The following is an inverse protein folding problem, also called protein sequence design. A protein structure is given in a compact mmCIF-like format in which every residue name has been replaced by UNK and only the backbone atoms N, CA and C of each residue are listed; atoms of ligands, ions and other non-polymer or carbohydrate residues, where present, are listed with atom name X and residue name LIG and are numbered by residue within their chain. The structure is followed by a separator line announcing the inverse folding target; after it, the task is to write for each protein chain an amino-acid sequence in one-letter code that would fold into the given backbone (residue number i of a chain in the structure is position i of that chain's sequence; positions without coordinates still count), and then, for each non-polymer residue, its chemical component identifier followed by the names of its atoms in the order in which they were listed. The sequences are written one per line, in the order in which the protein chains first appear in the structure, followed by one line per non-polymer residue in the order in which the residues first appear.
data_IF_484230688173
#
_entry.id   IF_484230688173
#
_cell.length_a   1.000
_cell.length_b   1.000
_cell.length_c   1.000
_cell.angle_alpha   90.00
_cell.angle_beta   90.00
_cell.angle_gamma   90.00
#
_symmetry.space_group_name_H-M   'P 1'
#
loop_
_entity.id
_entity.type
_entity.pdbx_description
1 polymer ?
#
# COMPACT_ATOMS: atom_id res chain seq x y z
N UNK A 1 20.64 -3.34 -9.78
CA UNK A 1 20.11 -2.02 -10.29
C UNK A 1 18.42 -2.27 -10.55
N UNK A 2 17.71 -2.17 -9.28
CA UNK A 2 16.74 -1.69 -9.97
C UNK A 2 16.84 -0.84 -10.83
N UNK A 3 15.52 -0.73 -11.93
CA UNK A 3 15.08 -0.29 -12.98
C UNK A 3 13.97 0.24 -12.24
N UNK A 4 14.40 1.58 -12.44
CA UNK A 4 12.81 2.78 -12.05
C UNK A 4 12.36 2.95 -12.70
N UNK A 5 11.01 2.46 -12.46
CA UNK A 5 9.95 2.57 -13.69
C UNK A 5 9.66 4.56 -13.60
N UNK A 6 9.40 4.52 -14.70
CA UNK A 6 8.97 6.35 -15.44
C UNK A 6 8.22 6.14 -14.22
N UNK A 7 8.49 7.54 -13.48
CA UNK A 7 7.16 8.04 -12.68
C UNK A 7 6.04 8.65 -13.47
N UNK A 8 6.63 9.10 -14.75
CA UNK A 8 4.91 9.57 -15.77
C UNK A 8 5.25 8.79 -17.31
N UNK A 9 4.87 8.78 -17.70
CA UNK A 9 4.60 8.46 -19.93
C UNK A 9 4.91 9.12 -20.92
N UNK A 10 4.83 10.47 -20.22
CA UNK A 10 4.69 11.01 -21.34
C UNK A 10 5.68 11.46 -22.45
N UNK A 11 7.12 10.89 -22.10
CA UNK A 11 8.10 10.05 -23.13
C UNK A 11 7.39 9.51 -24.21
N UNK A 12 7.12 8.41 -23.02
CA UNK A 12 7.04 6.97 -23.89
C UNK A 12 5.56 7.38 -25.00
N UNK A 13 4.44 8.06 -24.67
CA UNK A 13 3.41 8.69 -25.41
C UNK A 13 3.92 9.61 -26.79
N UNK A 14 4.65 10.49 -26.47
CA UNK A 14 5.36 11.26 -27.51
C UNK A 14 6.22 10.25 -28.66
N UNK A 15 7.36 9.33 -28.19
CA UNK A 15 8.04 8.86 -29.02
C UNK A 15 6.81 7.53 -29.58
N UNK A 16 5.99 6.97 -29.42
CA UNK A 16 4.92 6.09 -29.97
C UNK A 16 4.27 7.07 -31.40
N UNK A 17 4.18 8.50 -30.66
CA UNK A 17 2.94 9.65 -31.83
C UNK A 17 4.10 9.59 -32.60
N UNK A 18 5.35 9.00 -32.76
CA UNK A 18 6.61 9.76 -33.49
C UNK A 18 6.84 10.50 -33.75
N UNK A 19 7.03 11.75 -32.86
CA UNK A 19 7.52 12.78 -32.48
C UNK A 19 8.44 13.03 -32.10
N UNK A 20 9.45 13.70 -32.34
CA UNK A 20 10.88 14.09 -31.88
C UNK A 20 10.58 15.19 -30.53
N UNK A 21 11.55 15.36 -29.33
CA UNK A 21 11.51 15.86 -28.32
C UNK A 21 10.85 17.57 -28.62
N UNK A 22 11.92 17.92 -29.96
CA UNK A 22 11.43 19.62 -30.28
C UNK A 22 10.23 19.54 -31.01
N UNK A 23 9.89 18.66 -32.11
CA UNK A 23 8.99 19.14 -32.77
C UNK A 23 7.76 18.83 -31.86
N UNK A 24 7.80 17.43 -30.79
CA UNK A 24 6.03 17.74 -29.75
C UNK A 24 6.16 19.20 -29.16
N UNK A 25 6.94 19.71 -29.03
CA UNK A 25 7.23 20.84 -27.96
C UNK A 25 6.59 22.50 -28.60
N UNK A 26 7.50 22.44 -30.19
CA UNK A 26 6.98 22.98 -31.05
C UNK A 26 5.62 23.28 -31.59
N UNK A 27 4.81 22.09 -32.27
CA UNK A 27 3.57 21.65 -32.54
C UNK A 27 2.61 21.62 -32.15
N UNK A 28 2.76 20.93 -31.01
CA UNK A 28 1.87 20.52 -29.94
C UNK A 28 1.61 21.36 -28.90
N UNK A 29 2.89 21.28 -27.87
CA UNK A 29 2.88 21.90 -26.63
C UNK A 29 2.42 23.79 -26.75
N UNK A 30 3.22 24.28 -28.20
CA UNK A 30 2.81 25.45 -27.85
C UNK A 30 1.76 26.11 -29.11
N UNK A 31 1.43 25.30 -30.26
CA UNK A 31 0.49 25.46 -30.99
C UNK A 31 -0.99 25.16 -30.77
N UNK A 32 -1.04 23.58 -30.70
CA UNK A 32 -2.09 22.87 -30.19
C UNK A 32 -2.58 23.19 -28.99
N UNK A 33 -1.98 23.05 -27.99
CA UNK A 33 -2.02 23.58 -26.27
C UNK A 33 -1.68 24.61 -26.01
N UNK A 34 -1.41 25.25 -26.85
CA UNK A 34 -1.47 26.53 -26.29
C UNK A 34 -0.57 27.21 -24.55
N UNK A 35 0.41 25.82 -24.32
CA UNK A 35 1.03 26.32 -23.52
C UNK A 35 1.78 27.60 -22.97
N UNK A 36 1.94 28.02 -22.45
CA UNK A 36 3.44 29.03 -22.64
C UNK A 36 4.26 28.49 -21.57
N UNK A 37 4.87 27.55 -21.99
CA UNK A 37 6.36 27.07 -20.98
C UNK A 37 7.71 27.40 -22.56
N UNK A 38 8.55 26.95 -21.07
CA UNK A 38 9.61 26.58 -22.36
C UNK A 38 10.08 25.36 -22.73
N UNK A 39 11.11 24.94 -23.49
CA UNK A 39 11.45 23.60 -24.20
C UNK A 39 11.84 22.96 -22.90
N UNK A 40 12.99 23.78 -21.99
CA UNK A 40 13.54 23.38 -20.60
C UNK A 40 12.46 22.55 -19.68
N UNK A 41 11.66 23.51 -19.31
CA UNK A 41 10.14 23.04 -18.66
C UNK A 41 9.57 21.63 -19.07
N UNK A 42 9.14 21.87 -20.43
CA UNK A 42 8.85 20.46 -21.35
C UNK A 42 10.16 19.08 -21.28
N UNK A 43 11.05 19.77 -21.48
CA UNK A 43 12.17 18.36 -21.44
C UNK A 43 12.48 17.95 -19.93
N UNK A 44 12.02 19.41 -18.61
CA UNK A 44 11.99 18.35 -17.51
C UNK A 44 10.86 17.31 -17.19
N UNK A 45 9.49 17.96 -17.89
CA UNK A 45 8.64 17.22 -17.56
C UNK A 45 8.83 15.61 -18.25
N UNK A 46 9.30 15.30 -19.15
CA UNK A 46 9.92 14.28 -19.60
C UNK A 46 10.75 13.12 -18.95
N UNK A 47 11.43 13.82 -17.39
CA UNK A 47 12.06 13.11 -16.45
C UNK A 47 11.18 12.40 -15.37
N UNK A 48 11.35 11.32 -15.20
CA UNK A 48 10.54 10.92 -14.11
C UNK A 48 10.26 11.73 -12.76
N UNK A 49 11.53 12.36 -12.88
CA UNK A 49 11.44 13.25 -11.19
C UNK A 49 10.79 14.20 -10.69
N UNK A 50 10.17 15.30 -12.00
CA UNK A 50 9.62 16.31 -12.33
C UNK A 50 7.97 16.51 -11.92
N UNK A 51 7.03 16.91 -11.56
CA UNK A 51 5.76 17.21 -11.54
C UNK A 51 5.44 17.57 -12.87
N UNK A 52 4.31 17.23 -13.40
CA UNK A 52 3.54 18.06 -14.51
C UNK A 52 2.39 18.88 -14.17
N UNK A 53 2.01 19.91 -13.50
CA UNK A 53 0.79 20.60 -12.85
C UNK A 53 -0.23 20.46 -13.62
N UNK A 54 -1.36 19.94 -12.42
CA UNK A 54 -3.09 19.37 -13.30
C UNK A 54 -3.38 20.34 -14.53
N UNK A 55 -3.41 21.11 -14.72
CA UNK A 55 -3.74 22.10 -16.18
C UNK A 55 -2.61 20.81 -17.69
N UNK A 56 -1.73 21.61 -17.12
CA UNK A 56 -0.98 21.03 -18.38
C UNK A 56 -1.28 19.06 -18.69
N UNK A 57 -0.89 18.38 -17.49
CA UNK A 57 -1.56 17.34 -17.23
C UNK A 57 -2.71 16.53 -18.13
N UNK A 58 -3.83 17.48 -17.56
CA UNK A 58 -5.46 17.45 -18.27
C UNK A 58 -5.34 17.14 -19.58
N UNK A 59 -4.46 18.36 -20.62
CA UNK A 59 -4.27 18.76 -21.76
C UNK A 59 -3.59 17.77 -22.78
N UNK A 60 -2.55 17.63 -22.24
CA UNK A 60 -2.20 16.33 -22.57
C UNK A 60 -2.51 14.62 -22.37
N UNK A 61 -3.22 14.39 -21.38
CA UNK A 61 -3.94 13.32 -21.59
C UNK A 61 -4.83 13.18 -22.38
N UNK A 62 -5.86 14.30 -22.71
CA UNK A 62 -6.61 14.69 -23.21
C UNK A 62 -5.93 14.81 -24.90
N UNK A 63 -5.19 14.96 -25.43
CA UNK A 63 -4.20 15.02 -26.57
C UNK A 63 -4.02 13.50 -27.00
N UNK A 64 -3.42 13.04 -25.86
CA UNK A 64 -2.63 11.57 -26.55
C UNK A 64 -4.26 10.37 -26.12
N UNK A 65 -5.67 10.68 -25.19
CA UNK A 65 -6.70 10.15 -25.67
C UNK A 65 -6.52 9.11 -24.30
N UNK A 66 -5.60 9.35 -23.44
CA UNK A 66 -5.35 8.48 -22.46
C UNK A 66 -5.92 9.24 -20.92
N UNK A 67 -5.87 8.41 -19.92
CA UNK A 67 -6.51 9.68 -18.71
C UNK A 67 -5.22 9.83 -18.01
N UNK A 68 -5.24 10.66 -17.09
CA UNK A 68 -4.52 11.60 -16.66
C UNK A 68 -3.73 10.83 -15.62
N UNK A 69 -4.39 9.67 -14.93
CA UNK A 69 -3.42 8.95 -13.90
C UNK A 69 -2.37 8.13 -15.09
N UNK A 70 -2.96 7.67 -16.53
CA UNK A 70 -1.65 6.91 -17.02
C UNK A 70 -0.79 8.04 -17.14
N UNK A 71 -0.97 9.16 -18.10
CA UNK A 71 -0.28 9.80 -18.27
C UNK A 71 0.56 10.23 -17.14
N UNK A 72 0.65 10.39 -15.92
CA UNK A 72 1.02 10.58 -14.70
C UNK A 72 1.69 9.50 -14.27
N UNK A 73 1.58 8.08 -14.81
CA UNK A 73 2.42 6.62 -14.31
C UNK A 73 1.57 6.46 -12.84
N UNK A 74 0.67 6.87 -13.05
CA UNK A 74 -0.29 6.45 -11.63
C UNK A 74 -0.77 5.06 -11.51
N UNK A 75 -1.28 4.79 -13.22
CA UNK A 75 -1.82 3.30 -13.72
C UNK A 75 -1.13 2.20 -13.47
N UNK A 76 0.05 2.68 -13.86
CA UNK A 76 1.38 1.52 -13.83
C UNK A 76 1.58 1.26 -12.57
N UNK A 77 1.69 2.32 -11.41
CA UNK A 77 2.00 1.82 -10.27
C UNK A 77 0.63 1.23 -9.37
N UNK A 78 -0.14 2.19 -9.96
CA UNK A 78 -1.57 0.74 -9.06
C UNK A 78 -1.90 -0.73 -9.59
N UNK A 79 -1.43 -1.12 -10.76
CA UNK A 79 -1.29 -2.32 -11.65
C UNK A 79 -0.23 -2.68 -10.40
N UNK A 80 1.24 -2.28 -10.39
CA UNK A 80 2.11 -2.96 -9.80
C UNK A 80 1.79 -3.27 -8.75
N UNK A 81 1.34 -2.29 -7.45
CA UNK A 81 0.64 -2.67 -5.99
C UNK A 81 -0.22 -3.79 -6.58
N UNK A 82 -1.34 -3.80 -7.46
CA UNK A 82 -2.32 -4.89 -7.46
C UNK A 82 -1.25 -6.18 -7.60
N UNK A 83 -0.96 -6.26 -8.90
CA UNK A 83 -0.21 -7.60 -9.12
C UNK A 83 0.83 -7.92 -8.15
N UNK A 84 1.89 -7.46 -7.04
CA UNK A 84 2.46 -7.43 -5.83
C UNK A 84 1.42 -8.10 -4.68
N UNK A 85 0.62 -7.50 -4.74
CA UNK A 85 -0.49 -8.17 -3.66
C UNK A 85 -1.03 -9.14 -4.18
N UNK A 86 -1.68 -9.27 -5.06
CA UNK A 86 -1.91 -10.69 -5.45
C UNK A 86 -0.81 -11.93 -5.71
N UNK A 87 0.37 -11.85 -6.17
CA UNK A 87 1.68 -12.75 -6.04
C UNK A 87 2.12 -12.38 -4.69
N UNK A 88 1.71 -11.63 -3.55
CA UNK A 88 2.96 -12.32 -2.79
C UNK A 88 1.53 -12.99 -1.50
N UNK A 89 -0.31 -12.33 -1.28
CA UNK A 89 -0.98 -12.73 -0.45
C UNK A 89 -2.25 -13.30 -1.10
N UNK A 90 -2.18 -13.67 -2.60
CA UNK A 90 -3.58 -14.44 -2.92
C UNK A 90 -3.59 -15.33 -1.77
N UNK A 91 -2.65 -16.29 -1.74
CA UNK A 91 -3.70 -17.80 -0.70
C UNK A 91 -3.88 -17.25 0.68
N UNK A 92 -3.43 -16.06 0.60
CA UNK A 92 -4.11 -15.83 2.57
C UNK A 92 -5.37 -14.95 2.17
N UNK A 93 -5.91 -14.65 1.24
CA UNK A 93 -7.24 -14.08 0.94
C UNK A 93 -8.35 -14.76 0.87
N UNK A 94 -9.17 -14.76 1.77
CA UNK A 94 -10.50 -15.48 1.57
C UNK A 94 -11.88 -15.00 0.33
N UNK A 95 -11.33 -13.49 0.17
CA UNK A 95 -12.56 -13.07 -0.77
C UNK A 95 -12.03 -11.88 -1.36
N UNK A 96 -12.53 -11.05 -2.28
CA UNK A 96 -12.16 -10.15 -2.87
C UNK A 96 -12.16 -8.79 -1.97
N UNK A 97 -12.93 -8.71 -1.02
CA UNK A 97 -13.08 -7.60 0.10
C UNK A 97 -11.26 -7.77 1.11
N UNK A 98 -10.92 -8.87 1.15
CA UNK A 98 -9.41 -8.81 1.86
C UNK A 98 -8.55 -8.87 0.71
N UNK A 99 -8.55 -8.65 -0.22
CA UNK A 99 -7.25 -7.73 -1.51
C UNK A 99 -8.26 -6.33 -1.42
N UNK A 100 -9.08 -5.95 -1.42
CA UNK A 100 -9.12 -4.37 -1.36
C UNK A 100 -8.35 -4.18 0.02
N UNK A 101 -8.46 -4.68 1.02
CA UNK A 101 -7.72 -4.67 2.60
C UNK A 101 -6.37 -4.69 2.49
N UNK A 102 -5.62 -5.52 1.73
CA UNK A 102 -4.16 -5.46 1.32
C UNK A 102 -3.58 -4.53 -0.01
N UNK A 103 -4.27 -4.12 -0.71
CA UNK A 103 -4.10 -3.83 -1.63
C UNK A 103 -4.20 -2.14 -1.52
N UNK A 104 -5.49 -2.07 -1.21
CA UNK A 104 -5.32 -0.52 -1.07
C UNK A 104 -4.15 -0.08 0.41
N UNK A 105 -3.84 -0.63 1.12
CA UNK A 105 -2.78 -0.43 1.62
C UNK A 105 -1.51 -0.44 1.36
N UNK A 106 -0.73 -0.88 0.32
CA UNK A 106 0.25 -0.80 -0.80
C UNK A 106 -0.27 0.19 -1.59
N UNK A 107 -1.42 0.87 -1.87
CA UNK A 107 -1.43 1.87 -2.37
C UNK A 107 -1.45 3.09 -2.04
N UNK A 108 -1.67 3.03 -0.56
CA UNK A 108 -1.81 4.00 -0.24
C UNK A 108 -0.37 4.48 0.48
N UNK A 109 0.19 3.69 1.35
CA UNK A 109 1.76 3.87 2.27
C UNK A 109 2.85 2.85 1.46
N UNK A 110 2.12 2.45 0.59
CA UNK A 110 3.56 1.40 -0.03
C UNK A 110 3.59 0.15 0.32
N UNK A 111 4.03 -0.73 -0.06
CA UNK A 111 4.04 -2.45 -0.14
C UNK A 111 5.23 -2.67 1.03
N UNK A 112 6.45 -1.71 1.13
CA UNK A 112 7.29 -1.83 2.96
C UNK A 112 6.27 -1.45 4.03
N UNK A 113 5.53 -0.75 3.69
CA UNK A 113 4.38 -0.81 5.20
C UNK A 113 3.16 -1.31 4.95
N UNK A 114 2.89 -2.11 4.11
CA UNK A 114 1.82 -3.35 3.82
C UNK A 114 2.51 -4.26 4.49
N UNK A 115 3.02 -4.80 4.07
CA UNK A 115 4.22 -6.00 4.70
C UNK A 115 4.71 -5.61 5.99
N UNK A 116 4.91 -4.46 6.81
CA UNK A 116 5.40 -4.62 8.24
C UNK A 116 3.87 -4.44 8.43
N UNK A 117 3.06 -3.81 8.35
CA UNK A 117 1.86 -4.07 9.09
C UNK A 117 0.81 -5.59 9.08
N UNK A 118 0.88 -5.85 8.05
CA UNK A 118 0.62 -7.49 7.94
C UNK A 118 1.52 -8.74 8.97
N UNK A 119 2.74 -8.23 8.81
CA UNK A 119 3.34 -9.16 9.80
C UNK A 119 3.11 -9.09 11.32
N UNK A 120 3.47 -7.80 11.47
CA UNK A 120 3.23 -6.60 12.77
C UNK A 120 1.43 -7.73 13.12
N UNK A 121 0.45 -7.62 12.35
CA UNK A 121 -1.07 -8.35 12.58
C UNK A 121 -0.95 -9.60 12.87
N UNK A 122 0.25 -10.47 12.41
CA UNK A 122 0.22 -11.88 12.36
C UNK A 122 0.67 -12.23 13.83
N UNK A 123 1.94 -11.10 14.14
CA UNK A 123 2.00 -11.50 15.18
C UNK A 123 1.51 -11.78 16.59
N UNK A 124 0.98 -10.38 16.54
CA UNK A 124 -0.80 -10.24 16.91
C UNK A 124 -1.65 -11.14 17.11
N UNK A 125 -1.96 -11.63 16.14
CA UNK A 125 -2.98 -12.95 16.35
C UNK A 125 -2.25 -14.10 16.62
N UNK A 126 -1.11 -13.84 17.07
CA UNK A 126 -0.11 -15.46 17.20
C UNK A 126 -0.32 -16.32 15.98
N UNK A 127 0.09 -15.80 14.84
CA UNK A 127 0.03 -16.58 13.69
C UNK A 127 0.65 -17.87 13.43
N UNK A 128 1.57 -17.92 13.89
CA UNK A 128 2.98 -18.75 13.97
C UNK A 128 2.92 -19.36 14.97
N UNK A 129 1.63 -19.67 16.02
CA UNK A 129 1.44 -20.36 17.19
C UNK A 129 2.18 -19.98 17.97
N UNK A 130 3.74 -19.44 18.18
CA UNK A 130 4.63 -19.06 19.40
C UNK A 130 3.95 -18.95 20.92
N UNK A 131 2.71 -18.19 21.07
CA UNK A 131 2.46 -18.42 22.02
C UNK A 131 1.47 -19.82 22.36
N UNK A 132 0.74 -20.01 21.67
CA UNK A 132 0.19 -21.57 21.22
C UNK A 132 0.71 -22.71 22.13
N UNK A 133 1.43 -22.54 21.28
CA UNK A 133 1.96 -23.80 21.24
C UNK A 133 3.65 -24.06 22.13
N UNK A 134 3.67 -22.92 23.25
CA UNK A 134 4.40 -22.75 24.22
C UNK A 134 3.85 -23.01 24.98
N UNK A 135 2.33 -23.59 25.41
CA UNK A 135 1.89 -24.24 26.86
C UNK A 135 1.95 -25.80 26.76
N UNK A 136 2.21 -25.83 28.52
CA UNK A 136 2.41 -26.75 28.52
C UNK A 136 1.20 -28.36 27.90
N UNK A 137 0.28 -27.88 27.47
CA UNK A 137 -0.83 -29.08 27.42
C UNK A 137 -0.94 -29.26 25.77
N UNK A 138 0.29 -28.30 24.87
CA UNK A 138 0.49 -28.99 23.47
C UNK A 138 1.91 -29.33 23.51
N UNK A 139 2.63 -29.23 24.55
CA UNK A 139 4.04 -29.65 24.44
C UNK A 139 4.64 -31.07 23.76
N UNK A 140 3.49 -32.14 24.65
CA UNK A 140 3.92 -33.54 24.09
C UNK A 140 2.74 -34.12 22.43
N UNK A 141 2.27 -32.67 22.03
CA UNK A 141 1.53 -32.82 20.70
C UNK A 141 2.63 -33.54 19.75
N UNK A 142 2.49 -33.93 18.99
CA UNK A 142 3.12 -34.62 17.44
C UNK A 142 2.83 -33.07 16.53
N UNK A 143 4.19 -33.23 15.61
CA UNK A 143 4.33 -31.80 14.72
C UNK A 143 3.15 -32.15 13.38
N UNK A 144 2.53 -33.53 13.57
CA UNK A 144 1.34 -33.53 12.71
C UNK A 144 0.53 -32.32 12.93
N UNK A 145 0.13 -32.72 14.31
CA UNK A 145 -0.75 -32.09 14.77
C UNK A 145 -0.67 -30.62 15.35
N UNK A 146 0.31 -30.18 15.31
CA UNK A 146 0.55 -29.02 15.72
C UNK A 146 0.41 -28.25 14.39
N UNK A 147 1.05 -28.69 13.07
CA UNK A 147 1.05 -28.08 11.64
C UNK A 147 -0.52 -28.57 11.08
N UNK A 148 -1.47 -28.85 11.63
CA UNK A 148 -2.72 -29.00 11.64
C UNK A 148 -3.03 -27.59 12.06
N UNK A 149 -3.19 -27.69 13.68
CA UNK A 149 -3.69 -26.60 14.39
C UNK A 149 -3.17 -24.93 13.85
N UNK A 150 -2.12 -25.06 13.64
CA UNK A 150 -1.27 -23.92 12.66
C UNK A 150 -1.95 -23.48 11.92
N UNK A 151 -2.28 -24.61 10.74
CA UNK A 151 -3.07 -23.94 9.60
C UNK A 151 -4.32 -23.52 9.80
N UNK A 152 -5.30 -23.91 10.73
CA UNK A 152 -6.44 -23.17 11.21
C UNK A 152 -6.73 -22.31 11.71
N UNK A 153 -5.42 -22.04 12.75
CA UNK A 153 -4.64 -20.35 13.42
C UNK A 153 -4.39 -19.60 12.49
N UNK A 154 -3.84 -20.31 10.91
CA UNK A 154 -3.63 -19.33 10.11
C UNK A 154 -4.46 -18.49 9.29
N UNK A 155 -5.49 -19.55 8.76
CA UNK A 155 -6.72 -19.54 7.83
C UNK A 155 -7.53 -18.07 8.96
N UNK A 156 -7.98 -18.87 10.03
CA UNK A 156 -8.57 -17.84 11.33
C UNK A 156 -8.08 -16.52 11.11
N UNK A 157 -6.77 -16.10 11.61
CA UNK A 157 -5.89 -14.85 11.61
C UNK A 157 -6.23 -14.24 9.99
N UNK A 158 -5.41 -14.59 8.81
CA UNK A 158 -6.02 -14.16 7.32
C UNK A 158 -6.99 -13.87 7.73
N UNK A 159 -8.44 -14.95 7.52
CA UNK A 159 -9.27 -13.58 7.83
C UNK A 159 -10.01 -12.57 8.81
N UNK A 160 -9.32 -12.60 9.76
CA UNK A 160 -9.77 -11.17 10.46
C UNK A 160 -8.68 -10.40 10.36
N UNK A 161 -7.23 -10.37 9.80
CA UNK A 161 -6.39 -9.16 9.17
C UNK A 161 -7.18 -8.82 7.97
N UNK A 162 -7.46 -9.72 6.84
CA UNK A 162 -8.67 -8.94 5.89
C UNK A 162 -9.57 -8.55 5.66
N UNK A 163 -10.05 -8.63 7.08
CA UNK A 163 -11.63 -7.68 7.28
C UNK A 163 -11.58 -6.55 8.11
N UNK A 164 -10.24 -6.85 9.23
CA UNK A 164 -9.80 -5.63 9.60
C UNK A 164 -9.34 -4.43 8.87
N UNK A 165 -8.28 -5.05 8.16
CA UNK A 165 -7.71 -3.82 6.84
C UNK A 165 -8.94 -3.35 6.19
N UNK A 166 -9.75 -4.17 5.36
CA UNK A 166 -10.62 -3.54 4.31
C UNK A 166 -11.55 -2.99 5.18
N UNK A 167 -11.76 -2.74 6.36
CA UNK A 167 -12.93 -2.32 7.46
C UNK A 167 -12.04 -0.16 7.65
N UNK A 168 -10.62 -1.04 8.39
CA UNK A 168 -9.57 0.35 8.13
C UNK A 168 -9.41 1.12 6.95
N UNK A 169 -9.81 0.83 6.40
CA UNK A 169 -9.72 1.52 4.56
C UNK A 169 -10.80 2.44 4.26
N UNK A 170 -11.95 2.27 5.24
CA UNK A 170 -13.08 2.98 5.27
C UNK A 170 -13.18 4.75 6.08
N UNK A 171 -12.30 4.15 7.03
CA UNK A 171 -12.24 5.50 8.01
C UNK A 171 -11.08 6.70 7.11
N UNK A 172 -11.66 8.17 7.43
CA UNK A 172 -10.93 9.05 7.27
C UNK A 172 -9.55 9.10 7.32
N UNK A 173 -8.50 9.88 7.01
CA UNK A 173 -7.12 9.79 6.34
C UNK A 173 -6.52 10.16 7.30
N UNK A 174 -6.94 10.80 8.20
CA UNK A 174 -6.19 11.07 9.65
C UNK A 174 -6.38 10.03 10.75
N UNK A 175 -7.19 9.04 10.96
CA UNK A 175 -7.73 7.88 11.66
C UNK A 175 -6.95 6.59 10.89
N UNK A 176 -7.18 6.34 9.97
CA UNK A 176 -6.69 5.62 8.79
C UNK A 176 -4.82 5.44 8.53
N UNK A 177 -4.38 6.39 8.60
CA UNK A 177 -3.41 6.84 8.76
C UNK A 177 -2.46 6.92 9.85
N UNK A 178 -3.26 7.21 11.38
CA UNK A 178 -2.66 7.00 12.81
C UNK A 178 -2.55 5.69 12.85
N UNK A 179 -3.69 4.95 12.96
CA UNK A 179 -3.58 3.35 13.06
C UNK A 179 -2.89 2.86 12.35
N UNK A 180 -2.28 2.91 11.13
CA UNK A 180 -1.37 2.09 10.11
C UNK A 180 0.16 2.88 10.55
N UNK A 181 0.28 3.56 11.03
CA UNK A 181 1.78 4.08 11.90
C UNK A 181 1.88 3.55 12.83
N UNK A 182 1.29 3.51 14.05
CA UNK A 182 0.76 2.50 15.34
C UNK A 182 1.37 1.06 14.68
N UNK A 183 0.64 0.84 13.91
CA UNK A 183 0.91 -0.80 13.62
C UNK A 183 1.87 -1.23 12.74
N UNK A 184 3.16 -0.02 12.28
CA UNK A 184 4.43 0.14 11.79
C UNK A 184 5.38 0.01 12.83
N UNK A 185 4.98 0.51 13.98
CA UNK A 185 6.08 0.57 15.31
C UNK A 185 6.78 -0.98 15.40
N UNK A 186 7.50 -0.99 16.30
CA UNK A 186 8.28 -2.78 16.54
C UNK A 186 7.58 -2.70 18.33
N UNK A 187 7.13 -4.13 18.37
CA UNK A 187 6.37 -4.44 19.37
C UNK A 187 6.66 -3.42 20.81
N UNK A 188 8.49 -3.00 21.19
CA UNK A 188 8.55 -2.25 22.17
C UNK A 188 8.31 -1.00 22.08
N UNK A 189 8.30 -0.10 20.78
CA UNK A 189 7.54 0.84 20.58
C UNK A 189 5.84 0.92 20.90
N UNK A 190 5.51 0.05 20.09
CA UNK A 190 3.95 -0.56 20.21
C UNK A 190 3.46 -0.17 21.88
N UNK A 191 4.30 -1.19 22.74
CA UNK A 191 3.38 -1.47 23.67
C UNK A 191 4.00 -0.09 24.98
N UNK A 192 5.26 0.50 24.57
CA UNK A 192 5.30 2.29 24.76
C UNK A 192 3.90 3.11 24.86
N UNK A 193 3.55 3.37 23.21
CA UNK A 193 2.56 4.12 22.96
C UNK A 193 1.57 3.74 23.45
N UNK A 194 1.25 2.11 23.51
CA UNK A 194 0.05 1.60 24.22
C UNK A 194 -0.55 2.16 26.26
N UNK A 195 1.09 2.47 26.23
CA UNK A 195 0.73 2.48 27.64
C UNK A 195 0.31 3.97 27.99
N UNK A 196 1.02 4.80 26.92
CA UNK A 196 0.54 6.27 26.86
C UNK A 196 -0.79 6.39 26.78
N UNK A 197 -1.30 5.69 25.49
CA UNK A 197 -2.74 5.89 25.21
C UNK A 197 -3.70 5.56 26.31
N UNK A 198 -3.16 4.37 27.21
CA UNK A 198 -4.28 3.82 28.33
C UNK A 198 -4.23 4.66 29.73
N UNK A 199 -2.70 5.05 29.82
CA UNK A 199 -2.85 6.39 30.99
C UNK A 199 -3.42 7.85 30.56
N UNK A 200 -4.09 8.30 29.61
CA UNK A 200 -4.75 9.56 29.00
C UNK A 200 -6.06 9.29 28.88
N UNK A 201 -6.43 7.62 28.49
CA UNK A 201 -8.10 7.21 28.33
C UNK A 201 -8.67 7.55 29.68
N UNK A 202 -9.58 8.16 30.07
CA UNK A 202 -10.51 7.99 30.82
C UNK A 202 -11.53 6.59 30.74
N UNK A 203 -10.94 5.47 30.89
CA UNK A 203 -11.61 4.14 30.80
C UNK A 203 -11.43 3.83 32.37
N UNK A 204 -12.58 3.66 33.19
CA UNK A 204 -12.38 3.39 34.18
C UNK A 204 -12.48 1.62 34.55
N UNK A 205 -12.50 0.92 33.68
CA UNK A 205 -12.94 -0.80 33.01
C UNK A 205 -11.49 -1.69 33.13
N UNK A 206 -10.66 -0.81 32.87
CA UNK A 206 -9.67 -1.84 31.90
C UNK A 206 -8.37 -2.42 32.92
N UNK A 207 -8.35 -1.86 34.39
CA UNK A 207 -7.10 -2.16 34.97
C UNK A 207 -7.28 -3.66 36.44
N UNK A 208 -8.01 -4.36 35.79
CA UNK A 208 -8.05 -5.77 36.52
C UNK A 208 -7.93 -6.73 35.62
N UNK A 209 -8.11 -7.49 35.04
CA UNK A 209 -8.24 -8.55 34.67
C UNK A 209 -7.68 -9.39 33.17
N UNK A 210 -6.38 -9.30 32.83
CA UNK A 210 -5.90 -9.76 31.86
C UNK A 210 -4.48 -10.30 31.76
N UNK A 211 -4.09 -10.60 33.34
CA UNK A 211 -3.12 -11.03 33.43
C UNK A 211 -3.55 -12.60 33.65
N UNK A 212 -3.83 -13.34 32.07
CA UNK A 212 -3.84 -14.79 32.73
C UNK A 212 -3.37 -15.88 31.66
#
# INVERSE_FOLDING_TARGET
MEKQTPKNNLKKLRIEKGFSQKEFYEDIIKKELGLNITLRTYQNWENPNNEIKSKPALLLAEYFGVNVGYLLGEDERRTTYLTSTLEKYSDNMESPVDFAGYGLLALTRGEKVRDTVIENLREITDYYGHRRFAKEEFKNWSQEKKDLMLKGMQDYADSNIGRFLAGLMTFPDKTKITIIDFLTLDNKEREAVSTIISSLADNPVLHKDYDD
#
